data_IF_365709071191
#
_entry.id   IF_365709071191
#
_cell.length_a   1.000
_cell.length_b   1.000
_cell.length_c   1.000
_cell.angle_alpha   90.00
_cell.angle_beta   90.00
_cell.angle_gamma   90.00
#
_symmetry.space_group_name_H-M   'P 1'
#
loop_
_entity.id
_entity.type
_entity.pdbx_description
1 polymer ?
#
# COMPACT_ATOMS: atom_id res chain seq x y z
N UNK A 1 44.97 45.26 -42.66
CA UNK A 1 44.03 43.81 -42.73
C UNK A 1 44.16 42.78 -41.95
N UNK A 2 46.04 42.80 -41.61
CA UNK A 2 46.47 41.24 -40.78
C UNK A 2 46.48 41.33 -39.36
N UNK A 3 46.28 42.71 -38.95
CA UNK A 3 45.60 43.42 -37.52
C UNK A 3 44.47 42.72 -37.37
N UNK A 4 43.27 43.10 -37.98
CA UNK A 4 41.84 43.33 -37.67
C UNK A 4 41.62 41.70 -37.90
N UNK A 5 42.14 41.03 -38.70
CA UNK A 5 41.75 39.48 -38.68
C UNK A 5 42.66 38.60 -37.72
N UNK A 6 43.12 39.24 -37.15
CA UNK A 6 43.79 38.57 -35.67
C UNK A 6 42.96 38.63 -34.23
N UNK A 7 42.58 40.04 -34.40
CA UNK A 7 41.21 40.38 -33.10
C UNK A 7 40.15 39.85 -33.30
N UNK A 8 39.67 39.70 -34.61
CA UNK A 8 38.73 38.81 -34.92
C UNK A 8 38.46 36.98 -34.25
N UNK A 9 40.01 36.90 -34.57
CA UNK A 9 40.34 35.17 -34.35
C UNK A 9 40.52 35.44 -32.79
N UNK A 10 41.07 36.13 -32.44
CA UNK A 10 40.93 36.24 -30.94
C UNK A 10 39.88 36.49 -29.98
N UNK A 11 39.07 36.80 -30.86
CA UNK A 11 37.40 37.26 -29.81
C UNK A 11 36.71 35.90 -30.13
N UNK A 12 37.16 35.09 -31.18
CA UNK A 12 36.00 34.24 -31.80
C UNK A 12 36.24 32.63 -30.77
N UNK A 13 37.80 33.07 -30.24
CA UNK A 13 38.53 31.64 -29.23
C UNK A 13 37.80 32.47 -27.84
N UNK A 14 37.89 33.13 -27.47
CA UNK A 14 37.33 33.70 -26.34
C UNK A 14 35.54 33.38 -26.11
N UNK A 15 34.71 33.74 -27.56
CA UNK A 15 33.72 33.32 -27.44
C UNK A 15 33.15 31.81 -27.04
N UNK A 16 34.03 30.87 -27.78
CA UNK A 16 34.28 29.25 -27.40
C UNK A 16 34.11 29.00 -25.76
N UNK A 17 35.41 29.36 -25.08
CA UNK A 17 35.44 28.98 -23.82
C UNK A 17 34.85 29.45 -22.66
N UNK A 18 33.80 30.37 -23.15
CA UNK A 18 32.29 30.39 -22.31
C UNK A 18 31.11 29.87 -22.10
N UNK A 19 31.37 28.64 -23.43
CA UNK A 19 30.84 27.39 -23.64
C UNK A 19 30.79 26.64 -22.73
N UNK A 20 31.68 25.95 -22.42
CA UNK A 20 31.92 25.31 -21.21
C UNK A 20 31.52 25.02 -19.87
N UNK A 21 30.90 25.86 -19.95
CA UNK A 21 30.48 25.77 -18.12
C UNK A 21 28.92 25.27 -18.20
N UNK A 22 29.16 24.28 -18.46
CA UNK A 22 27.53 23.84 -18.37
C UNK A 22 27.78 23.15 -16.99
N UNK A 23 26.86 23.20 -16.09
CA UNK A 23 26.34 22.76 -15.02
C UNK A 23 25.95 21.30 -15.10
N UNK A 24 26.57 20.52 -14.69
CA UNK A 24 26.25 19.30 -15.19
C UNK A 24 26.08 18.13 -13.81
N UNK A 25 24.21 18.50 -13.61
CA UNK A 25 23.54 18.56 -12.66
C UNK A 25 23.52 16.48 -12.80
N UNK A 26 23.95 15.90 -11.56
CA UNK A 26 24.28 14.15 -11.85
C UNK A 26 22.57 14.24 -10.43
N UNK A 27 21.68 13.72 -11.03
CA UNK A 27 20.65 13.46 -10.57
C UNK A 27 20.73 12.20 -10.04
N UNK A 28 20.71 11.34 -9.04
CA UNK A 28 20.70 10.25 -8.31
C UNK A 28 19.77 9.86 -7.52
N UNK A 29 18.79 8.66 -7.72
CA UNK A 29 18.21 8.15 -7.24
C UNK A 29 18.42 6.66 -6.13
N UNK A 30 18.17 6.70 -5.48
CA UNK A 30 18.23 5.90 -4.16
C UNK A 30 17.53 5.48 -3.20
N UNK A 31 17.11 3.71 -2.57
CA UNK A 31 16.56 3.07 -1.84
C UNK A 31 16.70 3.37 -0.68
N UNK A 32 16.35 3.64 0.88
CA UNK A 32 16.35 3.32 1.87
C UNK A 32 15.54 2.43 2.80
N UNK A 33 15.74 1.35 3.14
CA UNK A 33 14.95 0.79 4.13
C UNK A 33 15.15 1.07 5.86
N UNK A 34 13.90 0.82 6.17
CA UNK A 34 13.90 0.79 7.56
C UNK A 34 12.50 0.16 8.25
N UNK A 35 13.02 -0.76 9.02
CA UNK A 35 12.50 -1.56 10.07
C UNK A 35 11.58 -0.66 10.77
N UNK A 36 10.08 -1.06 10.86
CA UNK A 36 9.60 -0.40 11.83
C UNK A 36 8.64 -1.02 12.23
N UNK A 37 8.53 -1.54 13.89
CA UNK A 37 7.38 -2.25 14.75
C UNK A 37 6.08 -2.24 14.14
N UNK A 38 5.26 -2.50 14.05
CA UNK A 38 3.83 -2.29 13.63
C UNK A 38 2.90 -2.04 15.06
N UNK A 39 2.19 -1.03 15.15
CA UNK A 39 1.56 -0.75 16.47
C UNK A 39 0.06 -0.94 15.88
N UNK A 40 -0.59 -1.12 15.05
CA UNK A 40 -1.46 -1.44 14.43
C UNK A 40 -2.29 -2.34 13.70
N UNK A 41 -3.11 -3.41 14.04
CA UNK A 41 -3.18 -4.71 12.73
C UNK A 41 -4.98 -4.35 12.43
N UNK A 42 -4.93 -4.85 11.37
CA UNK A 42 -6.12 -5.12 10.70
C UNK A 42 -6.56 -5.96 10.32
N UNK A 43 -7.95 -6.48 10.79
CA UNK A 43 -8.45 -8.03 10.82
C UNK A 43 -9.60 -7.79 9.87
N UNK A 44 -9.96 -8.11 8.77
CA UNK A 44 -10.78 -8.54 7.87
C UNK A 44 -11.25 -9.78 7.88
N UNK A 45 -12.88 -10.22 8.17
CA UNK A 45 -13.40 -11.23 8.37
C UNK A 45 -14.71 -11.24 8.02
N UNK A 46 -15.20 -11.45 7.98
CA UNK A 46 -16.75 -11.72 7.12
C UNK A 46 -17.55 -12.94 6.98
N UNK A 47 -18.54 -12.68 5.93
CA UNK A 47 -19.53 -13.74 6.15
C UNK A 47 -19.67 -14.34 4.37
N UNK A 48 -19.52 -15.13 4.03
CA UNK A 48 -20.03 -15.92 2.70
C UNK A 48 -21.25 -16.78 2.78
N UNK A 49 -22.38 -16.25 2.19
CA UNK A 49 -23.68 -16.70 2.32
C UNK A 49 -24.42 -17.48 0.69
N UNK A 50 -24.85 -18.59 0.83
CA UNK A 50 -25.33 -18.90 -0.69
C UNK A 50 -26.53 -19.00 -0.45
N UNK A 51 -27.63 -18.98 -1.22
CA UNK A 51 -28.88 -18.84 -1.41
C UNK A 51 -29.47 -18.86 -2.66
N UNK A 52 -30.56 -19.27 -3.24
CA UNK A 52 -31.35 -19.69 -4.44
C UNK A 52 -32.20 -18.43 -4.47
N UNK A 53 -32.38 -17.78 -3.37
CA UNK A 53 -32.73 -16.44 -3.16
C UNK A 53 -32.10 -15.60 -2.68
N UNK A 54 -31.66 -14.46 -3.71
CA UNK A 54 -31.02 -13.38 -3.99
C UNK A 54 -31.28 -12.25 -2.58
N UNK A 55 -32.78 -12.15 -2.03
CA UNK A 55 -33.35 -11.37 -1.17
C UNK A 55 -32.29 -11.94 0.32
N UNK A 56 -32.46 -13.34 0.22
CA UNK A 56 -32.37 -14.00 1.36
C UNK A 56 -31.19 -14.18 1.71
N UNK A 57 -30.45 -14.58 0.33
CA UNK A 57 -28.61 -14.43 0.49
C UNK A 57 -27.98 -13.31 1.18
N UNK A 58 -28.69 -11.85 0.78
CA UNK A 58 -28.39 -10.73 1.45
C UNK A 58 -28.99 -10.12 2.51
N UNK A 59 -29.87 -10.66 3.10
CA UNK A 59 -30.45 -10.31 4.70
C UNK A 59 -29.86 -11.46 5.32
N UNK A 60 -29.34 -12.47 5.28
CA UNK A 60 -28.93 -13.35 6.13
C UNK A 60 -27.37 -12.99 6.01
N UNK A 61 -26.59 -12.73 5.26
CA UNK A 61 -25.24 -11.82 5.14
C UNK A 61 -25.75 -10.80 5.97
N UNK A 62 -26.07 -9.71 6.21
CA UNK A 62 -26.99 -8.30 6.95
C UNK A 62 -27.29 -9.01 8.54
N UNK A 63 -27.14 -10.06 9.02
CA UNK A 63 -27.94 -10.51 9.74
C UNK A 63 -26.49 -10.98 10.59
N UNK A 64 -25.87 -11.53 9.90
CA UNK A 64 -24.35 -12.06 10.72
C UNK A 64 -23.45 -10.85 10.82
N UNK A 65 -23.18 -10.20 9.50
CA UNK A 65 -22.07 -9.09 9.93
C UNK A 65 -22.66 -8.29 11.16
N UNK A 66 -24.52 -7.67 11.47
CA UNK A 66 -24.61 -7.25 12.75
C UNK A 66 -24.54 -8.05 13.36
N UNK A 67 -24.74 -9.05 13.52
CA UNK A 67 -24.48 -9.86 15.05
C UNK A 67 -23.16 -9.84 15.67
N UNK A 68 -21.78 -9.97 14.62
CA UNK A 68 -20.62 -9.88 14.42
C UNK A 68 -19.89 -8.42 15.42
N UNK A 69 -20.94 -7.26 14.55
CA UNK A 69 -20.38 -6.34 15.36
C UNK A 69 -21.07 -6.29 16.76
N UNK A 70 -21.70 -6.00 16.65
CA UNK A 70 -22.49 -6.17 18.34
C UNK A 70 -21.85 -6.86 19.51
N UNK A 71 -21.38 -8.30 19.21
CA UNK A 71 -20.76 -8.86 19.99
C UNK A 71 -18.90 -8.20 20.03
N UNK A 72 -18.52 -7.25 19.03
CA UNK A 72 -17.47 -7.35 19.15
C UNK A 72 -17.13 -6.01 19.74
N UNK A 73 -18.10 -4.96 19.52
CA UNK A 73 -18.69 -3.64 20.50
C UNK A 73 -18.85 -4.10 21.66
N UNK A 74 -19.90 -5.50 22.36
CA UNK A 74 -19.86 -5.53 23.96
C UNK A 74 -18.87 -6.00 24.25
N UNK A 75 -17.68 -6.40 23.38
CA UNK A 75 -16.56 -6.79 23.76
C UNK A 75 -15.12 -5.88 24.24
N UNK A 76 -15.28 -4.79 23.99
CA UNK A 76 -14.78 -3.06 24.17
C UNK A 76 -13.96 -3.05 22.81
N UNK A 77 -14.59 -3.58 21.54
CA UNK A 77 -14.06 -3.20 20.30
C UNK A 77 -14.74 -1.51 19.73
N UNK A 78 -14.47 -0.39 19.94
CA UNK A 78 -14.67 0.97 19.20
C UNK A 78 -15.65 0.77 18.08
N UNK A 79 -17.17 1.17 18.11
CA UNK A 79 -17.55 0.99 16.70
C UNK A 79 -16.99 1.53 15.61
N UNK A 80 -16.30 3.29 15.47
CA UNK A 80 -15.65 3.55 15.05
C UNK A 80 -14.02 2.92 14.50
N UNK A 81 -14.01 1.73 14.78
CA UNK A 81 -12.84 1.31 14.58
C UNK A 81 -13.19 -0.51 13.77
N UNK A 82 -14.46 -0.57 13.72
CA UNK A 82 -15.19 -1.51 13.16
C UNK A 82 -15.94 -1.16 11.70
N UNK A 83 -15.17 -1.24 10.76
CA UNK A 83 -15.41 -0.88 9.41
C UNK A 83 -16.16 -1.64 8.57
N UNK A 84 -17.14 -1.66 7.51
CA UNK A 84 -17.49 -2.31 6.56
C UNK A 84 -16.13 -2.27 5.33
N UNK A 85 -15.84 -3.72 5.23
CA UNK A 85 -14.64 -3.44 4.66
C UNK A 85 -15.04 -3.65 2.73
N UNK A 86 -15.72 -4.73 2.66
CA UNK A 86 -16.36 -5.14 0.81
C UNK A 86 -17.46 -5.55 1.53
N UNK A 87 -18.32 -5.61 0.29
CA UNK A 87 -19.65 -6.23 0.09
C UNK A 87 -19.78 -6.00 -1.05
N UNK A 88 -20.26 -7.29 -1.74
CA UNK A 88 -20.76 -8.06 -3.16
C UNK A 88 -21.49 -8.75 -3.54
N UNK A 89 -22.76 -9.06 -3.94
CA UNK A 89 -23.55 -9.86 -4.26
C UNK A 89 -23.80 -10.73 -5.94
N UNK A 90 -23.54 -11.57 -6.03
CA UNK A 90 -23.45 -12.42 -7.40
C UNK A 90 -24.15 -13.48 -7.74
N UNK A 91 -24.67 -13.69 -8.87
CA UNK A 91 -25.14 -15.06 -9.29
C UNK A 91 -24.20 -16.28 -10.09
N UNK A 92 -24.56 -17.46 -9.61
CA UNK A 92 -23.78 -18.53 -9.53
C UNK A 92 -24.80 -19.13 -10.79
N UNK A 93 -23.90 -19.50 -11.92
CA UNK A 93 -24.46 -20.25 -13.06
C UNK A 93 -23.86 -21.76 -13.08
N UNK A 94 -25.12 -22.50 -13.46
CA UNK A 94 -24.83 -23.69 -13.85
C UNK A 94 -25.10 -23.99 -15.65
N UNK A 95 -23.25 -24.40 -15.90
CA UNK A 95 -23.29 -24.42 -16.95
C UNK A 95 -23.97 -25.89 -17.92
N UNK A 96 -24.39 -26.71 -16.94
CA UNK A 96 -24.15 -28.59 -17.26
C UNK A 96 -25.42 -28.61 -17.12
N UNK A 97 -26.54 -27.64 -17.75
CA UNK A 97 -27.70 -28.11 -18.58
C UNK A 97 -27.88 -28.31 -19.96
N UNK A 98 -28.05 -29.56 -19.84
CA UNK A 98 -28.35 -30.09 -21.83
C UNK A 98 -29.26 -29.47 -22.24
N UNK A 99 -29.80 -28.19 -21.92
CA UNK A 99 -30.51 -27.75 -22.95
C UNK A 99 -30.18 -26.28 -23.40
N UNK A 100 -28.84 -26.22 -23.48
CA UNK A 100 -28.90 -25.04 -24.01
C UNK A 100 -28.77 -23.25 -23.70
N UNK A 101 -28.84 -23.61 -22.25
CA UNK A 101 -29.53 -22.17 -21.56
C UNK A 101 -28.02 -22.04 -20.12
N UNK A 102 -27.68 -20.50 -20.47
CA UNK A 102 -27.25 -20.52 -18.64
C UNK A 102 -28.52 -20.33 -17.66
N UNK A 103 -28.87 -21.30 -16.63
CA UNK A 103 -29.91 -20.73 -15.58
C UNK A 103 -29.20 -20.87 -13.81
N UNK A 104 -29.03 -20.01 -13.54
CA UNK A 104 -28.89 -18.97 -12.26
C UNK A 104 -28.97 -20.44 -11.28
N UNK A 105 -27.88 -20.80 -10.74
CA UNK A 105 -27.84 -22.06 -9.77
C UNK A 105 -28.02 -21.15 -8.23
N UNK A 106 -27.23 -20.35 -7.44
CA UNK A 106 -27.78 -19.67 -6.67
C UNK A 106 -27.03 -18.41 -7.00
N UNK A 107 -27.21 -17.38 -5.82
CA UNK A 107 -26.83 -15.89 -5.60
C UNK A 107 -25.81 -16.55 -4.35
N UNK A 108 -24.18 -15.67 -4.06
CA UNK A 108 -23.71 -15.68 -3.43
C UNK A 108 -23.87 -14.08 -2.75
N UNK A 109 -23.87 -13.71 -1.58
CA UNK A 109 -23.57 -12.29 -0.60
C UNK A 109 -22.11 -12.58 0.09
N UNK A 110 -21.18 -11.62 -0.39
CA UNK A 110 -20.25 -11.50 0.30
C UNK A 110 -19.96 -10.18 1.55
N UNK A 111 -20.24 -10.26 2.60
CA UNK A 111 -19.52 -8.60 3.14
C UNK A 111 -18.54 -9.07 4.29
N UNK A 112 -17.63 -8.53 4.27
CA UNK A 112 -16.44 -8.39 5.44
C UNK A 112 -16.32 -7.06 5.76
N UNK A 113 -15.70 -7.53 7.32
CA UNK A 113 -15.59 -6.11 7.96
C UNK A 113 -14.42 -5.93 8.10
N UNK A 114 -13.61 -4.76 8.08
CA UNK A 114 -12.16 -3.91 8.57
C UNK A 114 -11.97 -3.69 9.99
N UNK A 115 -11.61 -4.67 10.96
CA UNK A 115 -11.48 -4.30 12.01
C UNK A 115 -10.09 -4.04 12.65
N UNK A 116 -9.79 -2.63 13.07
CA UNK A 116 -8.95 -2.29 13.49
C UNK A 116 -8.46 -2.29 14.87
N UNK A 117 -7.06 -2.71 15.28
CA UNK A 117 -7.13 -3.00 16.83
C UNK A 117 -5.30 -2.27 16.55
N UNK A 118 -5.47 -1.38 17.91
CA UNK A 118 -4.33 -1.02 18.61
C UNK A 118 -3.18 -1.79 19.36
N UNK A 119 -4.01 -2.68 20.33
CA UNK A 119 -3.80 -3.50 20.95
C UNK A 119 -3.95 -5.39 19.98
N UNK A 120 -2.54 -5.72 19.64
CA UNK A 120 -2.33 -6.71 19.05
C UNK A 120 -2.68 -8.26 19.73
N UNK A 121 -2.48 -8.13 20.83
CA UNK A 121 -2.90 -9.52 21.77
C UNK A 121 -4.91 -9.73 22.11
N UNK A 122 -5.44 -8.67 21.35
CA UNK A 122 -6.82 -8.99 20.89
C UNK A 122 -6.69 -9.23 19.81
N UNK A 123 -6.20 -9.76 18.48
CA UNK A 123 -6.48 -10.29 17.51
C UNK A 123 -7.04 -11.96 17.29
N UNK A 124 -6.25 -12.40 18.32
CA UNK A 124 -6.59 -14.13 18.70
C UNK A 124 -8.50 -13.83 18.72
N UNK A 125 -8.61 -13.23 20.25
CA UNK A 125 -9.91 -12.90 20.93
C UNK A 125 -11.58 -12.28 19.44
N UNK A 126 -10.51 -11.35 18.78
CA UNK A 126 -11.94 -10.78 17.81
C UNK A 126 -11.78 -11.96 16.84
N UNK A 127 -11.07 -12.45 16.16
CA UNK A 127 -11.08 -13.73 15.60
C UNK A 127 -12.29 -14.77 15.92
N UNK A 128 -12.14 -15.15 17.40
CA UNK A 128 -13.19 -16.07 17.50
C UNK A 128 -14.37 -15.90 18.21
N UNK A 129 -14.27 -14.56 18.24
CA UNK A 129 -15.68 -14.00 18.44
C UNK A 129 -16.19 -13.59 17.24
N UNK A 130 -16.08 -13.24 16.31
CA UNK A 130 -16.45 -12.91 15.19
C UNK A 130 -17.19 -14.34 14.36
N UNK A 131 -15.94 -15.39 14.65
CA UNK A 131 -16.75 -16.91 14.23
C UNK A 131 -17.60 -17.27 15.24
N UNK A 132 -17.57 -17.14 16.07
CA UNK A 132 -18.57 -17.35 17.32
C UNK A 132 -20.13 -16.57 16.72
N UNK A 133 -19.84 -15.51 16.44
CA UNK A 133 -21.18 -15.09 15.49
C UNK A 133 -22.29 -15.48 14.38
N UNK A 134 -21.40 -15.80 13.76
CA UNK A 134 -21.97 -16.70 12.71
C UNK A 134 -20.41 -16.19 11.39
N UNK A 135 -19.75 -15.30 11.68
CA UNK A 135 -18.69 -15.42 10.45
C UNK A 135 -18.07 -16.68 9.93
N UNK A 136 -18.07 -17.01 8.79
CA UNK A 136 -17.17 -18.03 8.31
C UNK A 136 -16.07 -18.00 7.27
N UNK A 137 -15.75 -16.27 6.89
CA UNK A 137 -14.34 -16.03 6.03
C UNK A 137 -13.75 -15.11 6.80
N UNK A 138 -11.96 -15.49 7.20
CA UNK A 138 -11.16 -14.49 6.99
C UNK A 138 -10.18 -14.39 6.04
N UNK A 139 -10.13 -12.89 5.63
CA UNK A 139 -9.34 -12.65 3.85
C UNK A 139 -8.36 -12.33 4.51
N UNK A 140 -7.98 -12.20 5.51
CA UNK A 140 -6.52 -11.75 6.63
C UNK A 140 -6.14 -10.90 7.68
N UNK A 141 -5.09 -10.49 8.14
CA UNK A 141 -4.48 -9.86 9.07
C UNK A 141 -3.77 -9.25 8.82
N UNK A 142 -3.72 -7.42 8.47
CA UNK A 142 -2.12 -6.51 8.00
C UNK A 142 -2.21 -6.38 9.39
N UNK A 143 -0.72 -6.10 9.01
CA UNK A 143 -0.06 -5.38 10.41
C UNK A 143 0.68 -3.91 9.73
N UNK A 144 0.72 -2.77 10.49
CA UNK A 144 1.71 -1.62 10.16
C UNK A 144 1.08 -0.80 11.14
N UNK A 145 2.51 0.03 10.80
CA UNK A 145 2.84 1.18 11.99
C UNK A 145 1.97 2.51 12.00
N UNK A 146 0.86 2.96 12.69
CA UNK A 146 0.04 4.16 12.50
C UNK A 146 1.07 5.35 11.66
N UNK A 147 2.34 5.69 12.53
CA UNK A 147 3.01 6.64 12.51
C UNK A 147 4.23 6.32 11.97
N UNK A 148 4.44 6.45 10.47
CA UNK A 148 5.90 6.14 10.38
C UNK A 148 7.03 7.18 9.80
N UNK A 149 6.60 8.63 9.84
CA UNK A 149 7.25 9.61 9.52
C UNK A 149 8.57 10.18 9.83
N UNK A 150 8.34 9.37 11.17
CA UNK A 150 10.03 9.75 11.64
C UNK A 150 10.74 8.69 11.06
N UNK A 151 10.51 7.73 10.93
CA UNK A 151 11.01 6.29 9.95
C UNK A 151 11.13 6.47 8.83
N UNK A 152 10.21 7.51 7.75
CA UNK A 152 10.75 7.75 6.21
C UNK A 152 11.51 8.22 6.32
N UNK A 153 11.65 9.99 7.26
CA UNK A 153 12.83 11.15 7.35
C UNK A 153 14.18 10.24 7.65
N UNK A 154 14.09 9.17 8.49
CA UNK A 154 15.54 8.33 8.88
C UNK A 154 15.86 7.64 7.72
N UNK A 155 14.98 6.99 6.57
CA UNK A 155 15.56 6.19 5.46
C UNK A 155 15.92 7.40 4.22
N UNK A 156 15.16 8.67 4.61
CA UNK A 156 15.54 10.02 3.40
C UNK A 156 17.09 10.32 3.86
N UNK A 157 17.42 10.37 5.25
CA UNK A 157 18.55 10.79 5.73
C UNK A 157 19.85 10.04 5.20
N UNK A 158 19.44 8.77 5.94
CA UNK A 158 20.53 7.69 5.42
C UNK A 158 21.05 7.63 4.04
N UNK A 159 20.12 7.69 3.07
CA UNK A 159 20.25 8.16 1.66
C UNK A 159 21.17 9.21 1.27
N UNK A 160 20.77 10.42 1.95
CA UNK A 160 21.39 11.85 1.83
C UNK A 160 23.04 11.79 2.47
N UNK A 161 23.14 11.00 3.36
CA UNK A 161 24.65 10.59 3.76
C UNK A 161 25.32 9.38 2.54
N UNK A 162 24.80 8.63 2.31
CA UNK A 162 25.10 8.08 1.04
C UNK A 162 26.25 8.55 0.35
N UNK A 163 24.86 9.71 -0.78
CA UNK A 163 25.18 10.44 -1.70
C UNK A 163 26.38 11.33 -1.49
N UNK A 164 26.64 11.61 -0.37
CA UNK A 164 28.00 12.57 0.37
C UNK A 164 29.09 11.85 0.23
N UNK A 165 28.68 10.88 0.75
CA UNK A 165 30.08 9.76 0.82
C UNK A 165 30.77 9.15 -0.94
N UNK A 166 29.66 9.08 -1.20
CA UNK A 166 30.66 8.30 -3.01
C UNK A 166 30.47 9.50 -3.68
N UNK A 167 30.29 10.44 -3.78
CA UNK A 167 30.87 12.09 -3.96
C UNK A 167 32.19 12.38 -3.48
N UNK A 168 32.20 12.20 -2.42
CA UNK A 168 33.83 12.84 -2.03
C UNK A 168 34.56 11.50 -2.33
N UNK A 169 34.54 10.14 -2.27
CA UNK A 169 35.30 9.10 -2.96
C UNK A 169 35.59 9.58 -4.23
N UNK A 170 34.90 10.15 -5.08
CA UNK A 170 34.66 9.96 -6.43
C UNK A 170 35.73 11.56 -6.64
N UNK A 171 36.08 12.45 -5.36
CA UNK A 171 36.81 13.80 -5.77
C UNK A 171 37.93 13.51 -5.36
N UNK A 172 38.08 12.33 -4.27
CA UNK A 172 39.42 12.45 -3.80
C UNK A 172 39.98 11.27 -4.69
N UNK A 173 39.50 10.49 -5.96
CA UNK A 173 40.61 9.85 -6.75
C UNK A 173 40.62 10.25 -7.81
N UNK A 174 40.16 11.71 -7.97
CA UNK A 174 40.45 12.42 -9.90
C UNK A 174 42.03 13.52 -8.71
N UNK A 175 41.91 13.90 -7.78
CA UNK A 175 42.99 14.38 -7.15
C UNK A 175 44.17 13.79 -6.67
N UNK A 176 44.29 12.29 -7.03
CA UNK A 176 45.29 11.64 -7.53
C UNK A 176 45.68 11.51 -8.16
N UNK A 177 44.94 11.61 -9.65
CA UNK A 177 45.59 11.67 -10.81
C UNK A 177 46.18 12.98 -12.05
N UNK A 178 45.99 13.89 -10.83
CA UNK A 178 46.58 15.13 -11.47
C UNK A 178 47.90 15.44 -10.93
#
# INVERSE_FOLDING_TARGET
MRKLTALILALMVLAVSAAALADTEITVAGNGNVLVPADTAVVNIGVNIRNRDVTKAQQHANEVIAAVRKVLTENGIPAEDINTGYVDLYAIYDYNSFEGGETISTYTANSTLAIRLTDMSLVGKVIDLAFGAGANTLEGISFYAKNNTAARSAAAGRHSETKRAKVIIFTSELSVIA
#
